data_IF_809938024511
#
_entry.id   IF_809938024511
#
_cell.length_a   1.000
_cell.length_b   1.000
_cell.length_c   1.000
_cell.angle_alpha   90.00
_cell.angle_beta   90.00
_cell.angle_gamma   90.00
#
_symmetry.space_group_name_H-M   'P 1'
#
loop_
_entity.id
_entity.type
_entity.pdbx_description
1 polymer ?
#
# COMPACT_ATOMS: atom_id res chain seq x y z
N UNK A 1 3.74 13.20 -19.10
CA UNK A 1 3.26 12.19 -18.34
C UNK A 1 2.21 12.82 -17.05
N UNK A 2 1.30 11.96 -16.95
CA UNK A 2 -0.26 12.76 -16.21
C UNK A 2 0.85 13.05 -14.70
N UNK A 3 0.64 14.10 -13.97
CA UNK A 3 0.93 14.44 -12.68
C UNK A 3 -0.38 13.68 -12.03
N UNK A 4 -1.59 13.72 -11.97
CA UNK A 4 -2.19 13.16 -11.52
C UNK A 4 -1.42 11.22 -11.07
N UNK A 5 -1.05 10.87 -12.19
CA UNK A 5 -1.10 9.33 -12.07
C UNK A 5 0.41 9.55 -11.24
N UNK A 6 1.33 10.54 -11.08
CA UNK A 6 2.55 10.43 -10.15
C UNK A 6 2.08 11.05 -8.61
N UNK A 7 0.94 11.30 -8.66
CA UNK A 7 0.60 11.70 -7.01
C UNK A 7 -0.14 10.69 -6.88
N UNK A 8 -0.76 9.60 -7.02
CA UNK A 8 -1.33 8.34 -6.64
C UNK A 8 0.02 7.22 -6.21
N UNK A 9 0.86 7.53 -7.03
CA UNK A 9 2.45 6.36 -6.76
C UNK A 9 3.13 7.50 -5.37
N UNK A 10 3.14 8.34 -5.18
CA UNK A 10 3.29 9.29 -4.21
C UNK A 10 2.85 9.16 -2.99
N UNK A 11 1.74 9.32 -3.01
CA UNK A 11 0.65 8.87 -1.58
C UNK A 11 0.82 7.82 -1.00
N UNK A 12 0.76 6.20 -2.39
CA UNK A 12 0.94 5.67 -1.74
C UNK A 12 2.41 5.22 -1.07
N UNK A 13 3.42 5.83 -1.40
CA UNK A 13 4.63 5.24 -0.81
C UNK A 13 4.77 6.35 0.28
N UNK A 14 3.94 7.21 0.67
CA UNK A 14 3.76 8.49 1.45
C UNK A 14 3.11 7.56 2.95
N UNK A 15 2.14 6.76 2.44
CA UNK A 15 1.30 6.02 3.43
C UNK A 15 2.10 4.69 3.90
N UNK A 16 2.84 3.73 2.98
CA UNK A 16 3.87 3.29 3.30
C UNK A 16 4.73 3.39 4.26
N UNK A 17 5.29 4.96 3.71
CA UNK A 17 6.30 5.25 4.93
C UNK A 17 5.73 5.50 6.46
N UNK A 18 4.57 6.26 6.29
CA UNK A 18 3.64 6.89 7.30
C UNK A 18 3.80 5.27 8.20
N UNK A 19 3.07 3.94 8.08
CA UNK A 19 3.42 3.20 8.44
C UNK A 19 4.88 2.47 9.32
N UNK A 20 5.69 3.02 8.24
CA UNK A 20 6.97 2.16 8.69
C UNK A 20 7.46 3.42 9.24
N UNK A 21 7.37 4.23 9.61
CA UNK A 21 7.38 5.06 11.28
C UNK A 21 6.75 5.26 12.38
N UNK A 22 5.84 4.68 12.42
CA UNK A 22 4.81 4.29 13.78
C UNK A 22 5.45 3.71 14.45
N UNK A 23 5.08 4.58 15.91
CA UNK A 23 5.45 3.57 17.05
C UNK A 23 4.96 3.18 17.43
N UNK A 24 4.31 1.32 18.16
CA UNK A 24 3.25 0.64 18.36
C UNK A 24 2.98 1.71 19.68
N UNK A 25 2.16 1.63 19.54
CA UNK A 25 0.85 2.61 20.87
C UNK A 25 -0.45 1.98 20.97
N UNK A 26 -0.87 1.77 22.03
CA UNK A 26 -2.72 1.79 21.76
C UNK A 26 -3.38 2.25 21.20
N UNK A 27 -4.27 2.02 20.95
CA UNK A 27 -5.35 2.49 19.92
C UNK A 27 -4.65 2.85 18.22
N UNK A 28 -3.17 2.86 18.09
CA UNK A 28 -3.27 2.82 16.64
C UNK A 28 -3.38 1.75 15.53
N UNK A 29 -4.28 0.53 15.88
CA UNK A 29 -4.86 -0.08 15.43
C UNK A 29 -6.02 1.22 14.16
N UNK A 30 -6.58 1.86 14.88
CA UNK A 30 -7.20 2.27 14.09
C UNK A 30 -6.68 3.55 12.98
N UNK A 31 -5.25 3.49 13.44
CA UNK A 31 -4.26 4.94 12.31
C UNK A 31 -4.31 3.67 10.91
N UNK A 32 -3.81 2.38 11.52
CA UNK A 32 -3.21 1.39 10.96
C UNK A 32 -4.45 1.05 9.61
N UNK A 33 -5.58 0.89 9.87
CA UNK A 33 -6.84 0.64 9.26
C UNK A 33 -7.09 1.82 8.70
N UNK A 34 -6.72 3.10 8.55
CA UNK A 34 -6.99 4.37 7.72
C UNK A 34 -6.20 4.37 6.82
N UNK A 35 -4.53 4.14 7.53
CA UNK A 35 -3.49 4.20 6.35
C UNK A 35 -3.75 2.80 5.11
N UNK A 36 -4.25 1.75 5.65
CA UNK A 36 -4.30 0.21 4.70
C UNK A 36 -5.66 0.83 4.00
N UNK A 37 -6.59 1.26 4.10
CA UNK A 37 -7.70 1.55 2.97
C UNK A 37 -7.32 2.54 2.65
N UNK A 38 -6.57 3.61 2.69
CA UNK A 38 -5.65 4.53 1.88
C UNK A 38 -5.08 4.12 0.99
N UNK A 39 -3.99 2.86 1.23
CA UNK A 39 -2.98 2.26 0.33
C UNK A 39 -3.90 1.83 -0.65
N UNK A 40 -4.51 0.66 -0.48
CA UNK A 40 -5.75 -0.38 -0.65
C UNK A 40 -6.93 0.61 -2.06
N UNK A 41 -7.23 1.52 -1.28
CA UNK A 41 -8.70 2.36 -2.33
C UNK A 41 -7.35 3.38 -3.39
N UNK A 42 -6.22 3.54 -3.29
CA UNK A 42 -5.07 4.48 -4.41
C UNK A 42 -4.38 3.19 -4.86
N UNK A 43 -4.20 1.81 -4.85
CA UNK A 43 -3.97 0.67 -5.74
C UNK A 43 -4.83 0.62 -6.63
N UNK A 44 -6.16 0.29 -6.03
CA UNK A 44 -7.22 0.26 -7.07
C UNK A 44 -7.49 1.15 -7.86
N UNK A 45 -7.67 2.52 -7.75
CA UNK A 45 -7.74 3.83 -8.68
C UNK A 45 -6.56 3.01 -9.61
N UNK A 46 -5.08 2.89 -8.86
CA UNK A 46 -3.61 2.86 -9.74
C UNK A 46 -4.32 1.87 -10.82
N UNK A 47 -4.34 0.81 -10.56
CA UNK A 47 -4.70 -0.33 -11.84
C UNK A 47 -5.68 0.53 -12.59
N UNK A 48 -6.46 0.60 -12.48
CA UNK A 48 -8.06 1.10 -12.95
C UNK A 48 -7.41 2.56 -14.39
N UNK A 49 -6.39 3.07 -13.99
CA UNK A 49 -5.56 4.10 -14.44
C UNK A 49 -5.11 3.93 -15.85
N UNK A 50 -3.69 2.85 -15.11
CA UNK A 50 -2.88 1.63 -15.97
C UNK A 50 -3.84 0.92 -17.02
N UNK A 51 -4.74 -0.06 -16.58
CA UNK A 51 -5.58 -0.60 -17.52
C UNK A 51 -6.13 0.65 -18.81
N UNK A 52 -6.37 1.54 -18.12
CA UNK A 52 -6.95 2.86 -19.45
C UNK A 52 -5.97 3.62 -20.37
N UNK A 53 -4.85 2.96 -20.01
CA UNK A 53 -3.78 3.99 -20.92
C UNK A 53 -3.72 3.05 -22.41
N UNK A 54 -3.73 4.17 -23.61
CA UNK A 54 -3.74 3.50 -24.77
C UNK A 54 -2.05 2.81 -24.80
N UNK A 55 -1.06 3.33 -24.20
CA UNK A 55 0.11 2.26 -24.49
C UNK A 55 1.10 2.49 -23.12
N UNK A 56 1.39 1.28 -22.50
CA UNK A 56 1.89 1.04 -21.42
C UNK A 56 3.46 0.80 -21.95
N UNK A 57 4.46 1.56 -20.84
CA UNK A 57 5.35 0.66 -20.61
C UNK A 57 5.56 -0.13 -20.16
N UNK A 58 7.54 -0.82 -20.45
CA UNK A 58 7.19 -2.10 -19.29
C UNK A 58 6.94 -2.02 -17.76
N UNK A 59 7.70 -0.44 -17.58
CA UNK A 59 7.13 -0.48 -16.05
C UNK A 59 5.91 -0.69 -15.45
N UNK A 60 5.47 0.00 -16.48
CA UNK A 60 4.00 0.22 -15.63
C UNK A 60 3.19 -0.95 -16.33
N UNK A 61 2.89 -1.91 -17.46
CA UNK A 61 3.06 -3.06 -17.18
C UNK A 61 2.97 -3.92 -16.11
N UNK A 62 4.54 -3.87 -15.35
CA UNK A 62 5.40 -4.48 -14.46
C UNK A 62 4.06 -4.60 -13.57
N UNK A 63 4.47 -2.89 -12.97
CA UNK A 63 3.46 -2.37 -12.06
C UNK A 63 1.88 -2.60 -12.05
N UNK A 64 1.41 -2.80 -12.64
CA UNK A 64 -0.35 -3.46 -12.78
C UNK A 64 -0.32 -5.11 -12.31
N UNK A 65 0.67 -5.56 -12.94
CA UNK A 65 1.01 -7.15 -12.43
C UNK A 65 0.91 -7.25 -10.96
N UNK A 66 1.67 -6.75 -10.63
CA UNK A 66 2.61 -6.29 -9.31
C UNK A 66 0.71 -6.74 -8.22
N UNK A 67 0.30 -4.92 -8.44
CA UNK A 67 -0.50 -4.38 -7.90
C UNK A 67 -1.53 -5.09 -7.98
N UNK A 68 -2.02 -6.09 -9.02
CA UNK A 68 -3.12 -6.56 -9.02
C UNK A 68 -2.88 -7.65 -8.16
N UNK A 69 -1.75 -8.53 -8.70
CA UNK A 69 -1.67 -9.53 -7.50
C UNK A 69 -1.14 -9.62 -6.06
N UNK A 70 -1.10 -8.34 -5.90
CA UNK A 70 -1.13 -7.85 -4.27
C UNK A 70 -2.45 -7.55 -3.50
N UNK A 71 -3.30 -7.15 -4.67
CA UNK A 71 -4.83 -6.72 -4.05
C UNK A 71 -5.28 -8.46 -4.17
N UNK A 72 -5.15 -9.53 -4.78
CA UNK A 72 -5.70 -10.76 -4.78
C UNK A 72 -5.56 -11.41 -3.77
N UNK A 73 -4.02 -11.18 -3.91
CA UNK A 73 -3.23 -12.24 -2.45
C UNK A 73 -3.46 -11.89 -0.61
N UNK A 74 -3.64 -10.73 -0.66
CA UNK A 74 -3.72 -10.18 0.51
C UNK A 74 -4.55 -9.12 0.73
N UNK A 75 -5.78 -9.77 2.14
CA UNK A 75 -6.44 -8.67 2.77
C UNK A 75 -6.72 -8.94 4.14
N UNK A 76 -6.08 -7.24 4.76
CA UNK A 76 -5.96 -7.56 6.37
C UNK A 76 -7.10 -7.21 7.03
N UNK A 77 -8.36 -6.82 6.35
CA UNK A 77 -9.13 -5.84 6.54
C UNK A 77 -10.27 -6.92 7.98
N UNK A 78 -10.06 -8.17 7.20
CA UNK A 78 -10.90 -9.70 8.42
C UNK A 78 -9.95 -9.51 9.64
N UNK A 79 -8.13 -9.16 9.57
CA UNK A 79 -7.20 -9.17 10.68
C UNK A 79 -7.83 -8.22 11.67
N UNK A 80 -7.99 -7.27 11.04
CA UNK A 80 -7.60 -5.88 11.38
C UNK A 80 -9.35 -5.93 12.78
N UNK A 81 -10.26 -6.51 11.82
CA UNK A 81 -11.75 -6.01 12.19
C UNK A 81 -11.80 -7.67 13.78
N UNK A 82 -10.80 -8.80 13.93
CA UNK A 82 -10.39 -9.43 14.95
C UNK A 82 -9.77 -8.45 16.31
N UNK A 83 -8.85 -7.54 15.51
CA UNK A 83 -7.71 -7.01 16.36
C UNK A 83 -8.45 -6.20 16.78
N UNK A 84 -9.59 -5.79 16.59
CA UNK A 84 -10.08 -4.37 17.30
C UNK A 84 -11.05 -4.74 18.39
N UNK A 85 -11.09 -6.72 18.84
CA UNK A 85 -11.22 -6.67 20.09
C UNK A 85 -10.00 -6.47 21.18
N UNK A 86 -8.78 -6.18 20.53
CA UNK A 86 -7.52 -6.46 21.12
C UNK A 86 -7.09 -5.10 20.99
N UNK A 87 -7.22 -3.92 20.96
CA UNK A 87 -6.90 -2.92 20.53
C UNK A 87 -5.86 -2.41 21.03
N UNK A 88 -6.27 -2.31 22.63
CA UNK A 88 -5.18 -2.17 23.59
C UNK A 88 -3.87 -3.02 24.04
N UNK A 89 -4.03 -4.21 23.32
CA UNK A 89 -2.82 -4.80 22.42
C UNK A 89 -1.54 -4.57 21.73
N UNK A 90 -0.26 -4.26 21.97
CA UNK A 90 0.53 -3.11 21.47
C UNK A 90 1.44 -4.39 20.82
N UNK A 91 1.20 -5.47 21.07
CA UNK A 91 1.91 -6.76 20.32
C UNK A 91 1.18 -6.83 18.95
N UNK A 92 -0.06 -7.13 19.30
CA UNK A 92 -0.90 -7.52 18.05
C UNK A 92 -0.84 -6.64 17.22
N UNK A 93 -1.05 -5.39 17.75
CA UNK A 93 -0.91 -3.91 16.80
C UNK A 93 0.48 -4.09 15.84
N UNK A 94 1.62 -4.65 16.45
CA UNK A 94 2.85 -4.22 15.49
C UNK A 94 2.66 -5.18 14.81
N UNK A 95 2.41 -6.82 15.08
CA UNK A 95 2.31 -7.45 14.33
C UNK A 95 1.80 -7.32 13.14
N UNK A 96 0.14 -6.80 13.42
CA UNK A 96 -0.65 -6.22 12.01
C UNK A 96 0.48 -5.35 11.08
N UNK A 97 0.61 -4.08 11.60
CA UNK A 97 1.96 -3.46 11.11
C UNK A 97 2.61 -3.53 9.89
N UNK A 98 3.46 -4.84 10.53
CA UNK A 98 4.51 -5.38 10.18
C UNK A 98 4.65 -6.13 8.98
N UNK A 99 3.00 -6.82 9.15
CA UNK A 99 2.81 -7.82 7.61
C UNK A 99 2.26 -7.02 7.18
N UNK A 100 1.51 -5.72 7.27
CA UNK A 100 0.90 -4.76 6.02
C UNK A 100 2.40 -4.41 5.38
N UNK A 101 3.50 -3.84 6.21
CA UNK A 101 4.44 -3.35 5.68
C UNK A 101 5.63 -4.39 4.79
N UNK A 102 5.14 -5.72 5.37
CA UNK A 102 6.10 -6.47 4.56
C UNK A 102 5.25 -7.37 3.30
N UNK A 103 3.80 -7.42 3.51
CA UNK A 103 3.33 -7.99 2.24
C UNK A 103 3.54 -6.46 1.21
N UNK A 104 3.83 -5.46 1.38
CA UNK A 104 3.85 -4.58 0.16
C UNK A 104 5.37 -4.72 0.07
N UNK A 105 6.71 -4.61 1.05
CA UNK A 105 7.89 -4.77 0.39
C UNK A 105 8.21 -6.18 -0.18
N UNK A 106 7.54 -7.10 0.05
CA UNK A 106 7.76 -9.22 -0.65
C UNK A 106 7.03 -8.96 -1.90
N UNK A 107 6.35 -8.24 -2.28
CA UNK A 107 5.29 -8.21 -3.38
C UNK A 107 6.43 -7.48 -4.44
N UNK A 108 7.52 -6.64 -3.85
CA UNK A 108 7.64 -5.65 -4.88
C UNK A 108 7.11 -4.55 -5.55
N UNK A 109 6.13 -3.93 -4.56
CA UNK A 109 5.35 -3.31 -4.84
C UNK A 109 5.86 -1.97 -5.07
N UNK A 110 6.62 -1.80 -3.74
CA UNK A 110 7.15 -0.41 -2.97
C UNK A 110 7.76 0.00 -3.91
N UNK A 111 9.11 -0.92 -4.41
CA UNK A 111 10.32 -0.86 -4.56
C UNK A 111 10.30 -0.59 -6.31
N UNK A 112 8.91 -1.18 -6.87
CA UNK A 112 8.48 -0.40 -8.19
C UNK A 112 7.80 0.79 -8.35
N UNK A 113 7.25 1.33 -7.21
CA UNK A 113 6.42 1.98 -7.07
C UNK A 113 8.00 3.65 -7.50
N UNK A 114 8.85 3.20 -6.08
CA UNK A 114 10.02 3.79 -6.02
C UNK A 114 10.99 4.19 -7.13
N UNK A 115 11.18 2.81 -7.91
CA UNK A 115 12.02 2.78 -9.36
C UNK A 115 10.95 4.19 -10.24
N UNK A 116 9.75 3.66 -10.47
CA UNK A 116 9.07 4.93 -11.17
C UNK A 116 9.53 6.42 -11.06
N UNK A 117 9.26 6.66 -9.70
CA UNK A 117 9.27 7.89 -8.83
C UNK A 117 10.65 8.73 -9.51
N UNK A 118 12.20 7.79 -8.99
CA UNK A 118 13.28 8.31 -9.74
C UNK A 118 13.66 8.61 -10.40
N UNK A 119 12.86 7.56 -11.55
CA UNK A 119 12.93 8.17 -12.72
C UNK A 119 12.30 8.99 -13.51
N UNK A 120 11.06 9.90 -12.87
CA UNK A 120 10.12 10.53 -13.43
C UNK A 120 10.74 12.13 -13.74
N UNK A 121 10.38 12.62 -14.48
CA UNK A 121 10.79 13.46 -15.14
C UNK A 121 10.25 14.84 -14.79
#
# INVERSE_FOLDING_TARGET
MDEYFKSLLTQIFESYNFLKDMKDKPSDLDTIQVQLGKIQGLIKVLCNKIETMDYKSDNFSELLKVAKTYMKSYDFNHVIYTYQLYSDDVMRIRNIRISILSSLEETKLISKIQTILQDWD
#
